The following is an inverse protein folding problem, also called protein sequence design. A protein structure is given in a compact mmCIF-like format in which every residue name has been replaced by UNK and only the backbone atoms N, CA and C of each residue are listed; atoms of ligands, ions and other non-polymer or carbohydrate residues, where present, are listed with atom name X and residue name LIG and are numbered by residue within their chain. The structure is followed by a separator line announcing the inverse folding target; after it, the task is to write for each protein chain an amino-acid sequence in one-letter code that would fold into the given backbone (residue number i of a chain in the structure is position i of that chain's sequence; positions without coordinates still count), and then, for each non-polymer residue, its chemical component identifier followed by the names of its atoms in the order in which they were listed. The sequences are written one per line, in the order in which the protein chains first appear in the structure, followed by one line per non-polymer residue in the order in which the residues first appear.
data_IF_788921551402
#
_entry.id   IF_788921551402
#
_cell.length_a   1.000
_cell.length_b   1.000
_cell.length_c   1.000
_cell.angle_alpha   90.00
_cell.angle_beta   90.00
_cell.angle_gamma   90.00
#
_symmetry.space_group_name_H-M   'P 1'
#
loop_
_entity.id
_entity.type
_entity.pdbx_description
1 polymer ?
#
# COMPACT_ATOMS: atom_id res chain seq x y z
N UNK A 1 35.89 44.20 -4.22
CA UNK A 1 35.19 43.13 -4.92
C UNK A 1 33.89 42.62 -4.36
N UNK A 2 32.86 42.53 -5.73
CA UNK A 2 31.53 42.16 -5.47
C UNK A 2 31.15 41.02 -6.20
N UNK A 3 30.95 40.14 -4.79
CA UNK A 3 30.27 38.56 -4.60
C UNK A 3 29.23 38.59 -5.43
N UNK A 4 28.72 38.35 -6.59
CA UNK A 4 27.46 38.27 -7.50
C UNK A 4 26.60 37.18 -6.91
N UNK A 5 25.71 37.68 -6.10
CA UNK A 5 24.58 37.71 -5.26
C UNK A 5 23.44 37.18 -6.22
N UNK A 6 24.12 35.87 -7.36
CA UNK A 6 22.65 35.83 -7.85
C UNK A 6 22.20 34.19 -8.34
N UNK A 7 22.60 33.37 -7.14
CA UNK A 7 22.60 32.06 -6.87
C UNK A 7 21.78 31.41 -6.04
N UNK A 8 21.62 32.80 -5.12
CA UNK A 8 20.73 32.40 -3.88
C UNK A 8 19.32 32.11 -4.10
N UNK A 9 18.76 32.49 -5.23
CA UNK A 9 17.30 32.09 -5.46
C UNK A 9 17.41 30.68 -5.74
N UNK A 10 17.90 29.90 -6.31
CA UNK A 10 18.23 28.58 -7.23
C UNK A 10 17.64 27.41 -5.85
N UNK A 11 18.74 27.75 -4.44
CA UNK A 11 18.59 26.60 -4.13
C UNK A 11 17.25 26.14 -2.44
N UNK A 12 16.12 27.49 -2.96
CA UNK A 12 14.94 26.71 -2.18
C UNK A 12 14.26 25.96 -3.11
N UNK A 13 14.01 26.37 -4.65
CA UNK A 13 13.41 25.48 -5.53
C UNK A 13 13.65 24.17 -5.45
N UNK A 14 14.84 23.92 -5.30
CA UNK A 14 15.77 22.38 -5.30
C UNK A 14 15.05 21.48 -3.96
N UNK A 15 15.02 22.48 -2.78
CA UNK A 15 14.40 22.11 -1.38
C UNK A 15 13.43 21.81 -1.64
N UNK A 16 12.27 22.69 -2.11
CA UNK A 16 11.04 22.39 -2.28
C UNK A 16 10.96 21.56 -3.06
N UNK A 17 11.54 21.21 -4.23
CA UNK A 17 10.87 19.65 -5.36
C UNK A 17 10.99 18.32 -4.50
N UNK A 18 11.84 18.33 -3.37
CA UNK A 18 12.83 16.66 -2.47
C UNK A 18 11.27 16.83 -1.65
N UNK A 19 11.11 17.87 -1.19
CA UNK A 19 10.08 17.61 0.13
C UNK A 19 8.66 17.15 -0.43
N UNK A 20 8.24 17.50 -1.22
CA UNK A 20 6.92 17.08 -1.94
C UNK A 20 6.79 15.54 -2.40
N UNK A 21 7.88 14.70 -2.31
CA UNK A 21 7.93 13.51 -2.63
C UNK A 21 7.57 12.48 -1.35
N UNK A 22 7.34 12.94 -0.03
CA UNK A 22 7.34 12.22 1.08
C UNK A 22 5.45 12.06 1.58
N UNK A 23 4.71 11.36 0.28
CA UNK A 23 3.54 11.16 0.56
C UNK A 23 3.59 9.79 1.65
N UNK A 24 3.51 9.67 2.89
CA UNK A 24 3.11 8.35 3.25
C UNK A 24 1.68 7.43 2.57
N UNK A 25 2.52 6.90 1.63
CA UNK A 25 1.30 5.64 1.27
C UNK A 25 1.25 5.19 2.22
N UNK A 26 0.36 5.06 2.60
CA UNK A 26 -0.26 4.20 3.76
C UNK A 26 -1.45 3.49 3.25
N UNK A 27 -1.47 2.04 3.04
CA UNK A 27 -2.31 0.91 2.56
C UNK A 27 -3.47 1.37 3.78
N UNK A 28 -5.15 0.26 3.15
CA UNK A 28 -5.47 0.13 4.05
C UNK A 28 -5.70 -0.70 5.10
N UNK A 29 -5.53 -1.22 6.37
CA UNK A 29 -5.44 -2.15 7.22
C UNK A 29 -6.22 -2.89 7.31
N UNK A 30 -7.45 -3.36 6.52
CA UNK A 30 -8.83 -4.19 6.25
C UNK A 30 -8.14 -4.92 5.00
N UNK A 31 -6.84 -4.35 4.67
CA UNK A 31 -6.14 -5.16 3.31
C UNK A 31 -5.60 -6.50 3.62
N UNK A 32 -4.48 -6.35 4.82
CA UNK A 32 -4.36 -7.02 5.87
C UNK A 32 -5.07 -8.20 5.99
N UNK A 33 -6.42 -7.72 6.45
CA UNK A 33 -7.33 -8.56 7.55
C UNK A 33 -7.93 -9.72 6.30
N UNK A 34 -8.58 -8.89 5.11
CA UNK A 34 -8.90 -9.95 4.00
C UNK A 34 -7.42 -10.49 3.36
N UNK A 35 -6.29 -10.40 3.54
CA UNK A 35 -5.44 -11.45 2.73
C UNK A 35 -5.28 -12.77 3.92
N UNK A 36 -5.06 -12.64 5.17
CA UNK A 36 -5.13 -13.27 6.05
C UNK A 36 -6.51 -14.03 5.63
N UNK A 37 -7.62 -13.56 6.30
CA UNK A 37 -8.84 -14.54 5.91
C UNK A 37 -8.71 -15.07 4.71
N UNK A 38 -8.14 -14.50 3.29
CA UNK A 38 -8.18 -15.19 1.96
C UNK A 38 -7.42 -16.91 2.74
N UNK A 39 -6.25 -16.32 3.23
CA UNK A 39 -5.14 -17.32 3.18
C UNK A 39 -5.76 -18.60 3.96
N UNK A 40 -6.72 -18.31 4.84
CA UNK A 40 -7.42 -19.34 5.78
C UNK A 40 -8.37 -20.06 4.60
N UNK A 41 -9.18 -19.38 4.55
CA UNK A 41 -10.47 -20.10 3.36
C UNK A 41 -9.74 -20.63 2.50
N UNK A 42 -8.79 -20.33 1.59
CA UNK A 42 -8.00 -20.93 0.80
C UNK A 42 -7.38 -22.71 0.97
N UNK A 43 -7.48 -22.50 2.94
CA UNK A 43 -6.71 -23.77 2.91
C UNK A 43 -7.72 -24.84 3.08
N UNK A 44 -9.32 -24.17 3.62
CA UNK A 44 -10.54 -24.58 4.02
C UNK A 44 -11.05 -25.44 3.23
N UNK A 45 -10.64 -24.71 1.80
CA UNK A 45 -12.11 -24.76 0.94
C UNK A 45 -11.06 -25.14 -0.49
N UNK A 46 -11.25 -26.59 -0.58
CA UNK A 46 -11.02 -27.02 -1.77
C UNK A 46 -11.68 -26.99 -3.49
N UNK A 47 -12.72 -26.59 -2.99
CA UNK A 47 -13.63 -26.34 -4.42
C UNK A 47 -13.80 -24.67 -4.86
N UNK A 48 -13.40 -24.72 -5.96
CA UNK A 48 -12.90 -22.88 -6.50
C UNK A 48 -14.28 -22.36 -6.25
N UNK A 49 -15.52 -22.64 -6.44
CA UNK A 49 -16.69 -22.48 -6.55
C UNK A 49 -16.80 -21.63 -5.41
N UNK A 50 -17.02 -22.47 -3.93
CA UNK A 50 -17.59 -22.24 -2.92
C UNK A 50 -16.23 -21.15 -2.13
N UNK A 51 -14.86 -21.09 -2.80
CA UNK A 51 -13.88 -20.23 -2.65
C UNK A 51 -14.15 -18.51 -2.79
N UNK A 52 -14.81 -19.03 -4.24
CA UNK A 52 -15.04 -17.23 -4.88
C UNK A 52 -16.33 -16.61 -4.07
N UNK A 53 -17.21 -17.23 -3.57
CA UNK A 53 -18.35 -16.60 -3.05
C UNK A 53 -17.69 -16.48 -1.57
N UNK A 54 -17.13 -17.03 -1.05
CA UNK A 54 -16.67 -16.53 0.46
C UNK A 54 -15.55 -15.31 0.39
N UNK A 55 -15.03 -15.39 -0.73
CA UNK A 55 -13.89 -14.08 -1.10
C UNK A 55 -15.47 -13.46 -1.37
N UNK A 56 -16.21 -13.34 -2.41
CA UNK A 56 -17.38 -12.01 -2.93
C UNK A 56 -17.67 -11.86 -1.33
N UNK A 57 -18.51 -12.42 -0.12
CA UNK A 57 -19.44 -12.22 0.94
C UNK A 57 -18.02 -11.26 1.92
N UNK A 58 -16.33 -11.93 1.52
CA UNK A 58 -15.54 -11.14 2.50
C UNK A 58 -15.01 -9.81 1.85
N UNK A 59 -14.76 -9.86 0.89
CA UNK A 59 -14.77 -8.08 0.30
C UNK A 59 -16.14 -7.39 0.76
N UNK A 60 -17.31 -7.73 0.85
CA UNK A 60 -18.61 -6.87 0.93
C UNK A 60 -18.32 -6.87 2.46
N UNK A 61 -17.93 -7.77 3.39
CA UNK A 61 -17.91 -7.79 4.66
C UNK A 61 -17.04 -6.64 5.19
N UNK A 62 -15.52 -6.27 4.91
CA UNK A 62 -14.27 -5.61 5.26
C UNK A 62 -15.02 -4.80 4.54
N UNK A 63 -16.05 -4.66 3.73
CA UNK A 63 -16.10 -3.05 2.66
C UNK A 63 -14.91 -2.51 1.72
N UNK A 64 -13.90 -3.58 1.59
CA UNK A 64 -12.65 -3.39 0.72
C UNK A 64 -12.32 -3.69 -0.11
N UNK A 65 -12.49 -2.57 -1.46
CA UNK A 65 -11.78 -3.08 -3.14
C UNK A 65 -10.41 -3.00 -3.15
N UNK A 66 -10.60 -4.84 -2.67
CA UNK A 66 -9.26 -4.85 -3.19
C UNK A 66 -8.50 -5.11 -4.27
N UNK A 67 -8.94 -4.75 -5.15
CA UNK A 67 -8.69 -4.46 -6.52
C UNK A 67 -7.97 -3.24 -6.50
N UNK A 68 -8.94 -1.94 -5.86
CA UNK A 68 -8.29 -0.79 -5.73
C UNK A 68 -6.84 -0.46 -4.90
N UNK A 69 -7.58 -1.21 -3.74
CA UNK A 69 -6.27 -1.28 -2.64
C UNK A 69 -4.69 -1.94 -3.65
N UNK A 70 -5.03 -2.80 -4.17
CA UNK A 70 -3.91 -3.64 -4.72
C UNK A 70 -3.04 -2.11 -5.57
N UNK A 71 -3.67 -1.67 -6.44
CA UNK A 71 -3.35 -0.68 -7.42
C UNK A 71 -2.84 0.23 -6.88
N UNK A 72 -2.80 0.61 -5.69
CA UNK A 72 -2.55 1.70 -4.94
C UNK A 72 -0.91 1.64 -4.60
N UNK A 73 -0.94 -0.14 -4.03
CA UNK A 73 0.42 0.04 -3.50
C UNK A 73 1.68 -0.56 -4.84
N UNK A 74 0.97 -1.58 -5.79
CA UNK A 74 1.79 -1.89 -6.81
C UNK A 74 2.48 -0.94 -7.42
N UNK A 75 2.75 0.57 -7.39
CA UNK A 75 3.88 1.23 -7.41
C UNK A 75 5.19 1.20 -6.86
N UNK A 76 4.53 0.64 -5.18
CA UNK A 76 5.35 1.35 -4.00
C UNK A 76 6.27 -0.37 -3.52
N UNK A 77 7.15 -0.46 -3.80
CA UNK A 77 7.59 -1.67 -3.27
C UNK A 77 8.04 -1.73 -2.05
N UNK A 78 8.09 -0.65 -1.51
CA UNK A 78 8.49 -0.56 0.09
C UNK A 78 6.94 -0.79 0.99
N UNK A 79 5.89 -0.82 0.00
CA UNK A 79 5.31 -0.95 0.75
C UNK A 79 4.10 -2.24 1.10
N UNK A 80 4.59 -3.41 0.16
CA UNK A 80 4.78 -4.34 -0.30
C UNK A 80 5.50 -5.22 0.69
N UNK A 81 6.40 -4.53 1.51
CA UNK A 81 7.21 -5.12 1.93
C UNK A 81 6.74 -5.48 3.39
N UNK A 82 6.00 -3.62 3.59
CA UNK A 82 5.55 -3.68 5.30
C UNK A 82 4.07 -4.15 5.15
N UNK A 83 3.54 -4.50 3.96
CA UNK A 83 2.05 -5.35 3.78
C UNK A 83 2.29 -7.41 4.12
N UNK A 84 3.85 -7.47 3.67
CA UNK A 84 3.77 -8.80 3.67
C UNK A 84 4.35 -9.23 5.27
N UNK A 85 5.34 -7.94 6.04
CA UNK A 85 5.67 -8.21 7.58
C UNK A 85 4.49 -8.14 8.20
N UNK A 86 2.94 -7.29 7.71
CA UNK A 86 2.35 -7.69 8.67
C UNK A 86 1.12 -8.89 8.61
N UNK A 87 1.59 -9.34 7.45
CA UNK A 87 0.55 -10.77 6.92
C UNK A 87 1.34 -11.90 7.82
N UNK A 88 2.20 -11.65 7.90
CA UNK A 88 3.19 -12.97 7.73
C UNK A 88 3.75 -12.76 9.82
N UNK A 89 3.45 -11.47 10.20
CA UNK A 89 3.16 -11.59 11.90
C UNK A 89 4.88 -10.81 12.44
N UNK A 90 5.48 -10.46 11.46
CA UNK A 90 6.91 -9.91 11.86
C UNK A 90 6.60 -8.49 12.19
N UNK A 91 6.91 -8.31 13.15
CA UNK A 91 6.96 -6.83 13.41
C UNK A 91 8.46 -6.25 13.69
#
# INVERSE_FOLDING_TARGET
MAIALKNLKLFPVIALSLFLCCGRIDYNPKLVDYLKAERELRKRINQNQGLEDSLSILQKNLKIDVKKELKKIEKNPEIWIKLFKEIDGEK
#
